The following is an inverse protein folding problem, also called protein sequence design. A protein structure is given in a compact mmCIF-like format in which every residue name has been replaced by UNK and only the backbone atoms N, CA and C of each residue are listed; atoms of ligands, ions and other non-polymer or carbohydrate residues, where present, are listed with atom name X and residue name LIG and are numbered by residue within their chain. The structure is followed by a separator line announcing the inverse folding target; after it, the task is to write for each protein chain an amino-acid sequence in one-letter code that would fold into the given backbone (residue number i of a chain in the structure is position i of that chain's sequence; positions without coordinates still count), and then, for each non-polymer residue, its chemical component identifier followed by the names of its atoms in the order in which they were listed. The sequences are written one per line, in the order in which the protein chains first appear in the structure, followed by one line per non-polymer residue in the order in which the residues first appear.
data_IF_851992278663
#
_entry.id   IF_851992278663
#
_cell.length_a   1.000
_cell.length_b   1.000
_cell.length_c   1.000
_cell.angle_alpha   90.00
_cell.angle_beta   90.00
_cell.angle_gamma   90.00
#
_symmetry.space_group_name_H-M   'P 1'
#
loop_
_entity.id
_entity.type
_entity.pdbx_description
1 polymer ?
#
# COMPACT_ATOMS: atom_id res chain seq x y z
N UNK A 1 -20.76 -0.83 -1.67
CA UNK A 1 -19.67 -0.89 -0.46
C UNK A 1 -18.48 0.56 -1.56
N UNK A 2 -18.54 1.38 -0.21
CA UNK A 2 -18.03 2.36 -0.52
C UNK A 2 -16.32 2.15 -0.58
N UNK A 3 -15.93 3.04 -2.28
CA UNK A 3 -14.68 3.40 -2.19
C UNK A 3 -14.21 4.46 -1.36
N UNK A 4 -12.76 3.67 -1.00
CA UNK A 4 -11.98 4.83 -0.27
C UNK A 4 -10.88 5.66 -1.78
N UNK A 5 -11.57 6.72 -2.01
CA UNK A 5 -10.31 7.72 -2.60
C UNK A 5 -9.08 8.45 -1.88
N UNK A 6 -9.18 8.83 -1.03
CA UNK A 6 -8.03 8.99 0.35
C UNK A 6 -8.48 8.87 1.69
N UNK A 7 -7.49 8.20 2.17
CA UNK A 7 -7.41 8.12 3.86
C UNK A 7 -7.62 9.17 4.33
N UNK A 8 -8.27 9.62 5.64
CA UNK A 8 -7.74 10.47 6.27
C UNK A 8 -7.69 10.08 8.15
N UNK A 9 -6.20 9.39 8.29
CA UNK A 9 -5.96 8.62 9.44
C UNK A 9 -5.33 9.93 10.08
N UNK A 10 -6.24 10.30 11.20
CA UNK A 10 -5.91 11.81 12.31
C UNK A 10 -4.59 11.47 13.20
N UNK A 11 -4.62 9.65 13.29
CA UNK A 11 -4.13 9.33 15.03
C UNK A 11 -2.65 9.20 14.59
N UNK A 12 -2.45 9.26 13.31
CA UNK A 12 -0.69 8.80 12.50
C UNK A 12 -0.26 10.16 11.57
N UNK A 13 0.78 10.71 11.60
CA UNK A 13 1.66 11.59 11.02
C UNK A 13 1.11 11.01 9.62
N UNK A 14 1.07 11.85 8.61
CA UNK A 14 1.38 11.82 7.17
C UNK A 14 2.69 12.09 6.72
N UNK A 15 3.16 11.03 6.09
CA UNK A 15 4.44 11.13 5.65
C UNK A 15 4.60 11.07 4.05
N UNK A 16 3.74 10.38 3.41
CA UNK A 16 3.95 10.58 1.79
C UNK A 16 2.03 10.44 1.17
N UNK A 17 1.94 11.18 0.04
CA UNK A 17 0.75 10.53 -0.15
C UNK A 17 1.19 10.16 -1.85
N UNK A 18 1.07 8.99 -2.59
CA UNK A 18 1.49 8.54 -3.87
C UNK A 18 -0.08 8.82 -4.39
N UNK A 19 0.42 7.99 -5.69
CA UNK A 19 -0.61 8.32 -6.88
C UNK A 19 -1.60 7.40 -6.56
N UNK A 20 -1.91 6.17 -5.82
CA UNK A 20 -2.49 5.31 -5.51
C UNK A 20 -2.44 5.01 -3.97
N UNK A 21 -1.83 5.67 -3.26
CA UNK A 21 -0.77 5.00 -1.38
C UNK A 21 -0.76 5.87 -0.66
N UNK A 22 -1.40 6.27 0.10
CA UNK A 22 -1.13 7.09 1.63
C UNK A 22 -0.20 6.08 2.63
N UNK A 23 0.78 6.90 2.72
CA UNK A 23 1.42 6.23 4.19
C UNK A 23 1.93 7.15 5.09
N UNK A 24 1.75 6.87 6.19
CA UNK A 24 1.37 7.27 7.67
C UNK A 24 2.68 6.52 8.50
N UNK A 25 3.36 7.33 8.95
CA UNK A 25 3.91 6.65 10.52
C UNK A 25 3.76 6.36 11.85
N UNK A 26 4.56 5.46 12.24
CA UNK A 26 3.61 4.50 13.05
C UNK A 26 5.02 4.08 14.21
N UNK A 27 5.50 5.46 14.73
CA UNK A 27 6.76 5.69 15.49
C UNK A 27 7.62 5.71 14.74
N UNK A 28 8.69 5.38 14.88
CA UNK A 28 9.89 5.65 14.24
C UNK A 28 10.38 4.90 13.23
N UNK A 29 10.25 3.30 13.14
CA UNK A 29 10.59 2.31 12.30
C UNK A 29 9.88 1.94 12.07
N UNK A 30 8.37 1.92 12.09
CA UNK A 30 7.16 1.69 10.84
C UNK A 30 6.51 2.78 9.79
N UNK A 31 6.02 1.72 8.87
CA UNK A 31 5.14 2.37 8.31
C UNK A 31 3.63 2.31 8.38
N UNK A 32 2.83 2.50 7.99
CA UNK A 32 1.50 2.24 7.63
C UNK A 32 1.09 2.82 6.20
N UNK A 33 0.88 1.45 5.51
CA UNK A 33 0.61 2.27 4.24
C UNK A 33 -0.82 1.44 3.56
N UNK A 34 -1.54 2.34 3.18
CA UNK A 34 -2.70 2.20 3.13
C UNK A 34 -2.92 2.23 1.04
N UNK A 35 -3.49 1.27 1.08
CA UNK A 35 -3.52 1.10 -0.88
C UNK A 35 -5.15 1.26 -0.31
N UNK A 36 -5.21 2.43 -1.30
CA UNK A 36 -6.37 3.27 -1.86
C UNK A 36 -7.45 2.58 -3.14
N UNK A 37 -8.48 3.24 -3.43
CA UNK A 37 -9.07 2.70 -4.82
C UNK A 37 -8.99 4.02 -5.72
N UNK A 38 -7.97 4.73 -5.74
CA UNK A 38 -7.45 5.60 -6.65
C UNK A 38 -7.01 4.66 -8.18
N UNK A 39 -7.26 5.36 -9.24
CA UNK A 39 -6.56 4.53 -10.15
C UNK A 39 -5.98 5.94 -10.99
N UNK A 40 -4.46 5.31 -11.45
CA UNK A 40 -3.41 5.58 -11.93
C UNK A 40 -3.36 5.37 -13.41
N UNK A 41 -3.22 6.52 -14.85
CA UNK A 41 -3.04 5.87 -15.59
C UNK A 41 -2.30 6.88 -16.84
N UNK A 42 -1.38 6.37 -17.26
CA UNK A 42 -0.51 7.27 -17.72
C UNK A 42 -0.16 8.43 -16.99
N UNK A 43 -0.08 8.10 -15.73
CA UNK A 43 0.74 9.02 -14.44
C UNK A 43 -0.19 9.95 -14.04
N UNK A 44 -2.04 9.72 -14.91
CA UNK A 44 -2.72 10.89 -14.17
C UNK A 44 -3.91 9.67 -13.58
N UNK A 45 -3.75 10.85 -12.59
CA UNK A 45 -4.97 10.16 -11.60
C UNK A 45 -6.21 10.42 -11.74
N UNK A 46 -7.00 9.21 -12.04
CA UNK A 46 -8.53 9.39 -12.59
C UNK A 46 -9.28 9.83 -11.24
N UNK A 47 -10.60 10.79 -11.74
CA UNK A 47 -11.49 11.42 -10.69
C UNK A 47 -11.99 9.94 -10.01
N UNK A 48 -12.46 9.31 -10.53
CA UNK A 48 -13.49 8.03 -9.54
C UNK A 48 -12.57 7.16 -9.40
N UNK A 49 -12.78 6.48 -8.37
CA UNK A 49 -12.05 5.73 -7.59
C UNK A 49 -12.55 4.07 -8.19
N UNK A 50 -11.96 3.19 -8.46
CA UNK A 50 -12.80 1.62 -8.45
C UNK A 50 -12.60 0.77 -7.11
N UNK A 51 -13.89 0.76 -6.88
CA UNK A 51 -14.10 0.03 -5.40
C UNK A 51 -13.46 -1.49 -5.53
N UNK A 52 -13.34 -1.61 -3.85
CA UNK A 52 -12.03 -2.32 -3.65
C UNK A 52 -10.53 -3.05 -4.16
N UNK A 53 -10.11 -2.12 -5.51
CA UNK A 53 -9.12 -2.02 -5.84
C UNK A 53 -8.10 -2.04 -4.54
N UNK A 54 -8.10 -1.28 -3.61
CA UNK A 54 -6.57 -1.08 -3.15
C UNK A 54 -6.83 -2.58 -2.00
N UNK A 55 -7.98 -3.28 -1.82
CA UNK A 55 -8.39 -4.34 -0.60
C UNK A 55 -8.06 -5.42 -1.42
N UNK A 56 -8.70 -5.73 -2.66
CA UNK A 56 -7.64 -6.76 -3.74
C UNK A 56 -6.02 -6.76 -3.73
N UNK A 57 -5.53 -5.54 -4.23
CA UNK A 57 -4.09 -5.23 -4.54
C UNK A 57 -3.03 -5.82 -3.50
N UNK A 58 -3.81 -5.21 -2.28
CA UNK A 58 -3.39 -5.48 -1.08
C UNK A 58 -3.51 -7.35 -0.88
N UNK A 59 -4.61 -8.06 -1.16
CA UNK A 59 -4.65 -9.62 -0.70
C UNK A 59 -3.85 -9.99 -1.67
N UNK A 60 -3.69 -9.43 -3.07
CA UNK A 60 -2.33 -9.92 -4.27
C UNK A 60 -1.01 -9.88 -3.68
N UNK A 61 -0.79 -8.72 -3.09
CA UNK A 61 0.54 -8.50 -2.48
C UNK A 61 1.18 -9.63 -1.49
N UNK A 62 -0.08 -9.73 0.05
CA UNK A 62 0.70 -10.22 0.66
C UNK A 62 0.68 -11.82 0.32
N UNK A 63 -0.20 -12.51 -0.46
CA UNK A 63 -0.11 -13.63 -1.18
C UNK A 63 1.13 -14.21 -1.41
N UNK A 64 1.62 -13.18 -2.85
CA UNK A 64 3.22 -12.83 -3.04
C UNK A 64 4.20 -12.54 -2.18
N UNK A 65 4.44 -12.00 -1.21
CA UNK A 65 5.39 -11.96 -0.13
C UNK A 65 5.16 -13.21 0.81
N UNK A 66 4.02 -14.11 1.12
CA UNK A 66 4.02 -15.21 1.56
C UNK A 66 4.69 -16.07 0.77
N UNK A 67 4.18 -16.36 -0.50
CA UNK A 67 5.51 -17.80 -1.32
C UNK A 67 6.54 -16.81 -1.57
N UNK A 68 7.10 -15.76 -1.63
CA UNK A 68 8.26 -15.62 -1.96
C UNK A 68 9.62 -15.06 -0.58
N UNK A 69 8.66 -15.48 0.51
CA UNK A 69 9.38 -14.98 2.20
C UNK A 69 10.67 -15.89 2.05
N UNK A 70 10.93 -17.26 1.52
CA UNK A 70 11.96 -18.41 1.31
C UNK A 70 13.01 -17.71 0.98
N UNK A 71 13.07 -17.19 -0.40
CA UNK A 71 13.93 -16.75 -1.17
C UNK A 71 14.47 -15.35 -0.91
N UNK A 72 13.66 -14.57 -0.51
CA UNK A 72 14.04 -12.93 -0.34
C UNK A 72 13.46 -12.19 0.56
N UNK A 73 13.79 -11.84 2.04
CA UNK A 73 13.20 -11.18 3.07
C UNK A 73 12.45 -9.82 2.14
N UNK A 74 11.16 -9.41 3.44
CA UNK A 74 10.28 -8.25 2.58
C UNK A 74 10.31 -7.40 3.66
N UNK A 75 9.76 -6.50 4.10
CA UNK A 75 9.31 -5.18 5.11
C UNK A 75 7.97 -5.64 5.78
N UNK A 76 6.97 -6.66 5.34
CA UNK A 76 6.07 -7.09 6.17
C UNK A 76 5.99 -7.39 7.91
N UNK A 77 5.82 -6.85 8.23
CA UNK A 77 5.42 -7.10 9.48
C UNK A 77 4.14 -7.90 10.54
N UNK A 78 4.23 -8.53 10.86
CA UNK A 78 2.87 -9.17 11.93
C UNK A 78 2.27 -8.17 12.69
N UNK A 79 2.19 -7.23 12.56
CA UNK A 79 1.04 -6.17 12.98
C UNK A 79 0.31 -5.69 12.18
N UNK A 80 -1.18 -5.92 12.74
CA UNK A 80 -2.30 -5.44 12.46
C UNK A 80 -2.63 -3.96 12.43
N UNK A 81 -2.75 -3.95 10.98
CA UNK A 81 -2.88 -2.46 10.70
C UNK A 81 -4.24 -1.62 11.51
N UNK A 82 -5.37 -2.99 11.75
CA UNK A 82 -6.46 -2.02 12.67
C UNK A 82 -6.32 -1.78 14.03
N UNK A 83 -4.85 -2.64 14.48
CA UNK A 83 -4.19 -2.11 15.91
C UNK A 83 -3.26 -0.95 16.17
N UNK A 84 -3.10 0.24 15.33
CA UNK A 84 -2.43 1.25 14.75
C UNK A 84 -2.87 2.63 14.91
N UNK A 85 -4.56 2.26 14.88
CA UNK A 85 -5.27 3.32 14.33
C UNK A 85 -6.21 3.64 15.23
N UNK A 86 -7.30 4.67 15.37
CA UNK A 86 -8.46 4.23 16.21
C UNK A 86 -9.25 3.69 15.59
N UNK A 87 -10.43 3.17 16.79
CA UNK A 87 -11.55 2.29 15.98
C UNK A 87 -12.30 3.15 15.23
N UNK A 88 -12.91 4.31 15.15
CA UNK A 88 -13.25 5.14 14.23
C UNK A 88 -12.59 5.28 12.47
N UNK A 89 -11.49 4.63 12.73
CA UNK A 89 -10.31 4.84 11.14
C UNK A 89 -10.01 3.40 10.99
N UNK A 90 -10.88 2.55 11.89
CA UNK A 90 -10.51 1.00 11.48
C UNK A 90 -11.07 0.50 10.02
N UNK A 91 -12.32 1.44 9.51
CA UNK A 91 -12.96 1.21 8.08
C UNK A 91 -12.19 1.71 7.21
N UNK A 92 -11.00 2.66 7.45
CA UNK A 92 -10.26 3.39 5.91
C UNK A 92 -8.99 2.31 5.92
N UNK A 93 -8.68 1.28 6.95
CA UNK A 93 -7.32 0.32 6.78
C UNK A 93 -7.75 -1.21 6.73
N UNK A 94 -8.92 -1.81 6.83
CA UNK A 94 -9.10 -2.51 7.04
C UNK A 94 -9.02 -3.57 5.61
N UNK A 95 -8.99 -4.47 5.45
CA UNK A 95 -7.92 -5.25 4.65
C UNK A 95 -7.34 -4.56 2.99
N UNK A 96 -6.86 -3.55 3.56
CA UNK A 96 -6.61 -2.34 2.22
C UNK A 96 -5.03 -1.57 3.05
N UNK A 97 -4.56 -2.12 4.64
CA UNK A 97 -3.46 -1.38 4.90
C UNK A 97 -2.55 -2.88 5.35
N UNK A 98 -1.78 -2.15 5.19
CA UNK A 98 -0.18 -3.20 5.91
C UNK A 98 1.08 -1.88 7.20
N UNK A 99 0.78 -2.66 7.86
CA UNK A 99 2.26 -2.30 8.64
C UNK A 99 3.36 -2.90 8.22
N UNK A 100 4.42 -2.13 7.74
CA UNK A 100 6.09 -2.42 7.49
C UNK A 100 7.05 -1.65 8.30
N UNK A 101 8.33 -2.24 8.05
CA UNK A 101 9.39 -1.67 8.44
C UNK A 101 9.56 -0.50 7.67
N UNK A 102 9.91 0.68 8.39
CA UNK A 102 10.76 1.94 7.42
C UNK A 102 12.10 1.31 6.92
N UNK A 103 12.27 1.51 5.68
CA UNK A 103 13.48 1.51 4.85
C UNK A 103 14.08 2.31 4.27
N UNK A 104 15.23 2.70 3.88
CA UNK A 104 15.50 3.21 3.24
C UNK A 104 15.59 3.00 1.73
N UNK A 105 14.31 3.20 0.92
CA UNK A 105 14.46 2.58 -0.43
C UNK A 105 16.00 3.23 -1.10
N UNK A 106 16.46 2.43 -2.45
CA UNK A 106 17.13 2.90 -3.79
C UNK A 106 16.76 3.94 -4.37
N UNK A 107 16.57 4.65 -4.59
CA UNK A 107 16.18 6.01 -5.50
C UNK A 107 15.93 5.82 -6.92
N UNK A 108 16.33 4.15 -7.37
CA UNK A 108 16.40 3.37 -8.93
C UNK A 108 15.21 2.69 -9.05
N UNK A 109 14.30 3.20 -9.97
CA UNK A 109 12.96 1.88 -10.26
C UNK A 109 14.06 1.42 -11.14
N UNK A 110 13.35 -0.24 -10.90
CA UNK A 110 14.16 -1.31 -11.70
C UNK A 110 13.11 -2.16 -12.20
N UNK A 111 12.99 -1.96 -13.30
CA UNK A 111 12.08 -3.06 -13.85
C UNK A 111 12.36 -4.10 -14.37
N UNK A 112 12.11 -5.86 -13.44
CA UNK A 112 12.20 -6.91 -14.65
C UNK A 112 11.13 -7.62 -15.46
N UNK A 113 11.27 -7.90 -15.71
CA UNK A 113 10.21 -8.50 -17.17
C UNK A 113 10.60 -9.93 -17.89
N UNK A 114 9.59 -11.05 -17.26
CA UNK A 114 9.94 -12.25 -18.57
C UNK A 114 9.68 -12.07 -20.09
N UNK A 115 8.77 -10.79 -20.06
CA UNK A 115 8.74 -10.29 -21.91
C UNK A 115 9.76 -9.06 -22.05
N UNK A 116 9.95 -9.65 -23.22
CA UNK A 116 10.49 -7.85 -24.00
C UNK A 116 9.04 -6.92 -24.56
N UNK A 117 9.02 -6.08 -23.83
CA UNK A 117 7.99 -4.72 -24.58
C UNK A 117 8.98 -4.48 -25.77
N UNK A 118 9.87 -4.27 -25.82
CA UNK A 118 10.58 -3.66 -27.23
C UNK A 118 10.10 -4.74 -28.22
N UNK A 119 10.00 -5.73 -28.53
CA UNK A 119 10.35 -7.19 -29.68
C UNK A 119 8.61 -7.43 -29.82
N UNK A 120 7.78 -6.30 -29.37
CA UNK A 120 6.09 -7.23 -29.42
C UNK A 120 5.77 -6.52 -30.44
#
# INVERSE_FOLDING_TARGET
MNALYASSIESLPLVAKGKVRDIYAVGQDLLLMVATDRLSAFDVIMNEPVPDKGAILTRISNYWFAQLAAIVPNHLTTIDARGVVKPREIIQVERRAVVVKRLKPIRIEAVVRGLSLIHI
#
